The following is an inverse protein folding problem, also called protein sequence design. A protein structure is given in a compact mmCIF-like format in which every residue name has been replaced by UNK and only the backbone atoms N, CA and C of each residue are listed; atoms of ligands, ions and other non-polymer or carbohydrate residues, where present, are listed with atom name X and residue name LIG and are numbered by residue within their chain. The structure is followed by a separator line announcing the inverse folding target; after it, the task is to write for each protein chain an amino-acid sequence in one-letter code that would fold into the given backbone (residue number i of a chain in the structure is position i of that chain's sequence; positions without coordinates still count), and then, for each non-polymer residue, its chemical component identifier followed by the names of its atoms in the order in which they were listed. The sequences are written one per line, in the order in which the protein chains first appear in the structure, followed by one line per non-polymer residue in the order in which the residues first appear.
data_IF_164415193223
#
_entry.id   IF_164415193223
#
_cell.length_a   1.000
_cell.length_b   1.000
_cell.length_c   1.000
_cell.angle_alpha   90.00
_cell.angle_beta   90.00
_cell.angle_gamma   90.00
#
_symmetry.space_group_name_H-M   'P 1'
#
loop_
_entity.id
_entity.type
_entity.pdbx_description
1 polymer ?
#
# COMPACT_ATOMS: atom_id res chain seq x y z
N UNK A 1 -10.30 33.00 26.09
CA UNK A 1 -9.74 31.49 25.91
C UNK A 1 -9.09 31.34 24.47
N UNK A 2 -7.69 31.41 24.45
CA UNK A 2 -7.50 31.79 23.29
C UNK A 2 -7.20 30.46 22.59
N UNK A 3 -7.53 30.83 20.98
CA UNK A 3 -7.16 29.78 19.60
C UNK A 3 -5.57 29.88 18.97
N UNK A 4 -5.31 29.15 19.29
CA UNK A 4 -4.05 28.48 18.22
C UNK A 4 -4.77 28.04 17.12
N UNK A 5 -3.92 28.21 15.77
CA UNK A 5 -4.27 27.78 14.57
C UNK A 5 -2.88 26.27 14.45
N UNK A 6 -3.09 25.37 14.37
CA UNK A 6 -1.88 24.40 14.13
C UNK A 6 -1.99 24.22 12.74
N UNK A 7 -1.33 24.93 11.84
CA UNK A 7 -1.00 24.83 10.78
C UNK A 7 0.29 24.16 10.75
N UNK A 8 0.03 22.31 10.95
CA UNK A 8 0.83 21.61 10.20
C UNK A 8 0.89 22.06 8.44
N UNK A 9 2.12 22.93 8.03
CA UNK A 9 2.38 22.73 6.86
C UNK A 9 3.35 21.57 6.69
N UNK A 10 2.94 20.51 6.84
CA UNK A 10 3.41 19.22 6.15
C UNK A 10 3.53 19.02 4.55
N UNK A 11 5.22 20.08 4.59
CA UNK A 11 5.25 19.97 2.87
C UNK A 11 5.35 18.77 2.73
N UNK A 12 4.61 17.94 1.99
CA UNK A 12 5.10 16.34 1.37
C UNK A 12 6.33 16.60 0.46
N UNK A 13 7.57 16.28 1.21
CA UNK A 13 8.88 16.41 0.50
C UNK A 13 8.48 15.32 -0.66
N UNK A 14 8.02 15.22 -1.86
CA UNK A 14 7.65 14.27 -2.53
C UNK A 14 9.62 13.83 -3.64
N UNK A 15 9.79 13.31 -2.59
CA UNK A 15 10.94 12.60 -2.98
C UNK A 15 10.71 11.52 -4.22
N UNK A 16 11.05 12.17 -5.29
CA UNK A 16 11.06 11.97 -6.39
C UNK A 16 11.83 10.21 -6.66
N UNK A 17 11.53 8.92 -6.62
CA UNK A 17 11.78 7.73 -6.99
C UNK A 17 12.37 7.74 -8.00
N UNK A 18 13.10 8.54 -8.50
CA UNK A 18 13.90 8.45 -10.18
C UNK A 18 15.10 7.53 -9.91
N UNK A 19 15.11 6.17 -9.40
CA UNK A 19 16.00 5.17 -9.33
C UNK A 19 15.46 3.90 -9.15
N UNK A 20 14.31 3.17 -9.90
CA UNK A 20 14.29 1.71 -9.47
C UNK A 20 14.73 0.88 -10.78
N UNK A 21 15.00 1.56 -11.48
CA UNK A 21 15.44 0.20 -13.15
C UNK A 21 16.83 -0.42 -12.77
N UNK A 22 17.56 -0.27 -11.74
CA UNK A 22 18.87 -1.59 -11.62
C UNK A 22 18.44 -2.18 -10.44
N UNK A 23 16.88 -2.63 -10.03
CA UNK A 23 17.25 -3.43 -9.11
C UNK A 23 17.19 -5.15 -10.01
N UNK A 24 18.25 -6.30 -9.57
CA UNK A 24 17.76 -7.27 -10.13
C UNK A 24 16.61 -7.68 -9.90
N UNK A 25 15.46 -8.04 -10.79
CA UNK A 25 14.22 -8.52 -10.84
C UNK A 25 14.30 -9.91 -9.97
N UNK A 26 13.88 -9.45 -8.73
CA UNK A 26 13.66 -10.45 -7.33
C UNK A 26 12.58 -10.78 -7.18
N UNK A 27 12.03 -11.58 -7.74
CA UNK A 27 10.58 -12.49 -7.59
C UNK A 27 10.33 -12.34 -5.77
N UNK A 28 9.65 -11.54 -5.49
CA UNK A 28 9.13 -11.26 -4.20
C UNK A 28 7.99 -12.17 -4.18
N UNK A 29 7.59 -13.04 -3.23
CA UNK A 29 6.20 -13.58 -2.80
C UNK A 29 5.60 -13.00 -2.19
N UNK A 30 4.08 -12.52 -3.06
CA UNK A 30 3.33 -11.31 -1.98
C UNK A 30 2.20 -12.41 -1.77
N UNK A 31 1.58 -11.72 -0.47
CA UNK A 31 0.68 -12.59 0.43
C UNK A 31 -0.38 -11.53 0.08
N UNK A 32 -1.82 -12.17 -0.37
CA UNK A 32 -3.38 -11.21 -0.31
C UNK A 32 -4.20 -11.67 0.92
N UNK A 33 -4.37 -10.65 1.41
CA UNK A 33 -5.83 -10.76 2.56
C UNK A 33 -6.88 -9.39 2.35
N UNK A 34 -7.48 -11.06 2.36
CA UNK A 34 -9.08 -10.45 2.07
C UNK A 34 -9.96 -10.70 3.02
N UNK A 35 -10.58 -9.09 4.07
CA UNK A 35 -11.56 -9.45 4.55
C UNK A 35 -12.85 -8.76 4.01
N UNK A 36 -13.71 -9.85 4.54
CA UNK A 36 -15.00 -9.52 3.92
C UNK A 36 -15.76 -8.69 4.67
N UNK A 37 -16.70 -7.60 4.42
CA UNK A 37 -17.35 -6.93 5.33
C UNK A 37 -18.81 -7.00 4.65
N UNK A 38 -19.97 -7.49 5.90
CA UNK A 38 -21.04 -7.41 5.46
C UNK A 38 -21.79 -6.52 4.67
N UNK A 39 -21.16 -5.02 5.06
CA UNK A 39 -22.02 -3.38 4.38
C UNK A 39 -21.15 -2.75 4.11
N UNK A 40 -19.75 -3.29 3.42
CA UNK A 40 -18.75 -2.51 2.84
C UNK A 40 -18.66 -3.22 1.96
N UNK A 41 -17.15 -2.64 1.06
CA UNK A 41 -16.84 -2.95 -0.05
C UNK A 41 -15.50 -4.34 0.59
N UNK A 42 -15.58 -5.34 0.13
CA UNK A 42 -14.43 -6.28 0.55
C UNK A 42 -13.05 -5.19 0.43
N UNK A 43 -12.27 -5.52 1.55
CA UNK A 43 -10.91 -5.10 1.26
C UNK A 43 -9.89 -6.06 1.37
N UNK A 44 -9.16 -5.77 0.65
CA UNK A 44 -7.97 -6.50 0.15
C UNK A 44 -6.34 -5.73 -0.04
N UNK A 45 -5.49 -6.27 0.98
CA UNK A 45 -4.16 -6.24 1.06
C UNK A 45 -3.19 -7.30 1.29
N UNK A 46 -2.56 -6.47 0.15
CA UNK A 46 -0.83 -7.04 -0.60
C UNK A 46 0.15 -6.56 0.36
N UNK A 47 0.75 -7.66 0.92
CA UNK A 47 2.11 -7.62 1.39
C UNK A 47 3.42 -8.62 1.15
N UNK A 48 4.34 -8.27 1.37
CA UNK A 48 5.56 -9.22 1.09
C UNK A 48 5.91 -10.14 2.12
N UNK A 49 5.71 -11.31 1.42
CA UNK A 49 5.73 -12.53 2.11
C UNK A 49 6.82 -12.97 3.53
N UNK A 50 7.80 -12.30 2.94
CA UNK A 50 9.18 -12.39 3.73
C UNK A 50 9.76 -11.22 4.79
N UNK A 51 8.75 -10.24 4.64
CA UNK A 51 8.41 -9.42 6.02
C UNK A 51 8.34 -9.57 7.30
N UNK A 52 9.18 -9.46 8.07
CA UNK A 52 8.90 -9.24 9.83
C UNK A 52 7.16 -9.00 9.91
N UNK A 53 6.62 -9.44 10.87
CA UNK A 53 5.16 -8.85 11.28
C UNK A 53 5.65 -7.43 11.27
N UNK A 54 6.40 -6.25 11.74
CA UNK A 54 6.86 -4.88 12.11
C UNK A 54 6.75 -4.17 11.14
N UNK A 55 7.60 -4.97 9.83
CA UNK A 55 7.80 -4.20 8.12
C UNK A 55 6.49 -4.36 7.47
N UNK A 56 5.29 -5.23 8.24
CA UNK A 56 4.48 -6.02 7.43
C UNK A 56 3.33 -4.53 7.78
N UNK A 57 3.95 -3.42 8.66
CA UNK A 57 3.23 -2.28 9.06
C UNK A 57 2.92 -1.03 8.44
N UNK A 58 4.12 -1.07 7.24
CA UNK A 58 4.53 -0.03 6.65
C UNK A 58 4.96 -0.49 4.75
N UNK A 59 4.92 -1.96 4.57
CA UNK A 59 5.03 -2.34 3.68
C UNK A 59 4.23 -3.38 3.40
N UNK A 60 2.70 -2.23 3.02
CA UNK A 60 1.57 -3.06 2.56
C UNK A 60 1.00 -2.15 1.61
N UNK A 61 0.20 -2.66 0.81
CA UNK A 61 -0.93 -1.89 -0.12
C UNK A 61 -2.19 -2.68 0.27
N UNK A 62 -3.03 -1.54 0.65
CA UNK A 62 -4.65 -2.09 0.93
C UNK A 62 -5.86 -1.46 -0.11
N UNK A 63 -6.49 -1.52 -0.96
CA UNK A 63 -7.62 -1.21 -1.51
C UNK A 63 -9.12 -2.35 -1.21
N UNK A 64 -10.17 -1.71 -2.24
CA UNK A 64 -11.44 -2.23 -2.20
C UNK A 64 -10.88 -3.16 -3.31
N UNK A 65 -11.48 -5.02 -2.93
CA UNK A 65 -10.69 -6.16 -3.74
C UNK A 65 -11.24 -5.65 -5.31
N UNK A 66 -12.63 -4.83 -5.55
CA UNK A 66 -12.40 -4.52 -6.85
C UNK A 66 -11.33 -3.51 -7.71
N UNK A 67 -10.84 -3.11 -6.81
CA UNK A 67 -9.96 -2.24 -7.63
C UNK A 67 -8.89 -2.88 -8.06
N UNK A 68 -8.18 -4.37 -7.28
CA UNK A 68 -7.57 -5.21 -8.11
C UNK A 68 -8.09 -6.09 -9.14
N UNK A 69 -7.14 -5.78 -10.40
CA UNK A 69 -8.08 -7.00 -11.47
C UNK A 69 -6.71 -7.84 -11.94
N UNK A 70 -7.18 -9.32 -12.59
CA UNK A 70 -5.92 -10.01 -13.47
C UNK A 70 -5.39 -9.31 -14.66
N UNK A 71 -4.15 -9.52 -14.27
CA UNK A 71 -3.07 -8.78 -15.34
C UNK A 71 -3.38 -9.47 -16.85
N UNK A 72 -3.22 -10.78 -16.41
CA UNK A 72 -3.98 -11.25 -17.73
C UNK A 72 -5.27 -11.11 -18.55
N UNK A 73 -6.20 -10.67 -17.93
CA UNK A 73 -7.34 -10.33 -18.55
C UNK A 73 -7.34 -9.06 -19.03
N UNK A 74 -6.07 -8.24 -18.74
CA UNK A 74 -5.73 -6.41 -18.92
C UNK A 74 -4.92 -6.38 -20.03
N UNK A 75 -4.24 -7.37 -20.62
CA UNK A 75 -2.40 -7.87 -21.41
C UNK A 75 -3.30 -7.28 -22.55
#
# INVERSE_FOLDING_TARGET
MSQTPHEDDETTDQQHVSDLTDTPEREVDLECLVVQYRNLADRCTITPSECSAEAKLTHWLSADRTAFVDLEERR
#
